data_IF_165867580718
#
_entry.id   IF_165867580718
#
_cell.length_a   1.000
_cell.length_b   1.000
_cell.length_c   1.000
_cell.angle_alpha   90.00
_cell.angle_beta   90.00
_cell.angle_gamma   90.00
#
_symmetry.space_group_name_H-M   'P 1'
#
loop_
_entity.id
_entity.type
_entity.pdbx_description
1 polymer ?
#
# COMPACT_ATOMS: atom_id res chain seq x y z
N UNK A 1 61.17 -21.43 5.43
CA UNK A 1 59.79 -20.68 5.30
C UNK A 1 58.76 -21.23 5.92
N UNK A 2 58.14 -20.42 6.67
CA UNK A 2 57.16 -20.75 7.86
C UNK A 2 55.95 -20.60 7.14
N UNK A 3 55.56 -21.62 7.13
CA UNK A 3 53.99 -21.64 6.42
C UNK A 3 53.06 -21.09 7.15
N UNK A 4 52.50 -19.88 6.75
CA UNK A 4 51.55 -19.07 7.05
C UNK A 4 50.05 -19.34 7.47
N UNK A 5 49.83 -20.77 6.98
CA UNK A 5 48.33 -21.57 7.15
C UNK A 5 48.61 -22.32 7.80
N UNK A 6 49.30 -22.93 8.86
CA UNK A 6 49.34 -23.82 9.38
C UNK A 6 48.76 -23.54 10.63
N UNK A 7 47.79 -22.83 11.41
CA UNK A 7 46.74 -22.43 12.54
C UNK A 7 45.46 -21.92 12.07
N UNK A 8 44.86 -22.61 10.57
CA UNK A 8 43.81 -22.06 10.64
C UNK A 8 42.36 -22.64 11.34
N UNK A 9 41.92 -21.94 12.19
CA UNK A 9 40.75 -22.34 13.34
C UNK A 9 40.16 -23.31 12.57
N UNK A 10 39.45 -24.54 13.02
CA UNK A 10 38.51 -25.42 12.71
C UNK A 10 37.47 -24.79 12.21
N UNK A 11 36.95 -25.30 10.63
CA UNK A 11 36.00 -24.20 10.65
C UNK A 11 34.59 -24.91 11.01
N UNK A 12 33.55 -24.07 11.63
CA UNK A 12 32.63 -24.37 12.49
C UNK A 12 31.66 -25.50 11.83
N UNK A 13 31.36 -26.44 12.62
CA UNK A 13 30.37 -27.66 11.83
C UNK A 13 29.00 -27.05 11.87
N UNK A 14 28.62 -27.15 10.60
CA UNK A 14 27.84 -27.08 9.97
C UNK A 14 26.56 -27.80 10.97
N UNK A 15 25.66 -27.24 11.53
CA UNK A 15 24.40 -27.52 12.48
C UNK A 15 23.16 -27.85 11.23
N UNK A 16 23.21 -28.98 11.11
CA UNK A 16 22.29 -29.21 10.28
C UNK A 16 20.89 -28.00 10.12
N UNK A 17 21.19 -27.21 9.31
CA UNK A 17 20.36 -26.30 8.56
C UNK A 17 19.28 -27.12 7.55
N UNK A 18 18.20 -27.13 8.04
CA UNK A 18 17.55 -27.00 6.61
C UNK A 18 17.87 -26.68 4.86
N UNK A 19 17.73 -26.84 4.32
CA UNK A 19 18.26 -26.57 3.23
C UNK A 19 17.36 -25.91 2.64
N UNK A 20 18.14 -24.53 2.13
CA UNK A 20 17.17 -23.59 1.60
C UNK A 20 17.03 -23.80 0.12
N UNK A 21 15.56 -24.57 0.01
CA UNK A 21 15.42 -24.78 -1.38
C UNK A 21 14.17 -23.98 -2.21
N UNK A 22 13.77 -24.42 -3.36
CA UNK A 22 12.39 -23.58 -4.04
C UNK A 22 11.26 -23.47 -3.11
N UNK A 23 10.69 -24.80 -2.21
CA UNK A 23 9.55 -24.54 -2.02
C UNK A 23 9.70 -23.79 -0.22
N UNK A 24 10.81 -22.96 0.02
CA UNK A 24 11.05 -22.11 1.24
C UNK A 24 10.32 -20.28 0.94
N UNK A 25 10.44 -20.03 -0.73
CA UNK A 25 10.04 -19.22 -1.24
C UNK A 25 8.55 -19.25 -1.29
N UNK A 26 8.03 -18.49 -0.61
CA UNK A 26 6.27 -17.95 -0.25
C UNK A 26 6.19 -16.96 -1.62
N UNK A 27 4.82 -16.93 -2.16
CA UNK A 27 4.12 -16.19 -2.87
C UNK A 27 3.08 -15.19 -2.86
N UNK A 28 3.18 -14.12 -2.10
CA UNK A 28 2.28 -13.10 -1.57
C UNK A 28 1.42 -12.64 -2.94
N UNK A 29 -0.13 -12.64 -2.85
CA UNK A 29 -1.05 -11.87 -3.36
C UNK A 29 -1.58 -11.00 -3.05
N UNK A 30 -2.40 -10.16 -4.00
CA UNK A 30 -3.23 -9.38 -3.26
C UNK A 30 -2.88 -8.48 -2.24
N UNK A 31 -3.51 -8.16 -1.16
CA UNK A 31 -3.03 -7.50 -0.08
C UNK A 31 -2.41 -8.05 1.02
N UNK A 32 -2.11 -9.36 0.90
CA UNK A 32 -1.58 -9.71 1.88
C UNK A 32 -0.05 -9.49 2.47
N UNK A 33 0.79 -9.11 1.22
CA UNK A 33 1.84 -8.40 1.10
C UNK A 33 1.79 -7.35 2.34
N UNK A 34 0.65 -6.34 2.19
CA UNK A 34 0.59 -5.32 2.91
C UNK A 34 0.59 -5.58 4.39
N UNK A 35 -0.62 -6.47 4.70
CA UNK A 35 -0.73 -7.08 6.16
C UNK A 35 0.45 -7.59 6.72
N UNK A 36 1.27 -8.53 6.09
CA UNK A 36 2.15 -8.98 6.65
C UNK A 36 3.61 -7.88 7.30
N UNK A 37 3.87 -7.11 6.02
CA UNK A 37 4.94 -6.15 5.91
C UNK A 37 4.41 -4.83 5.76
N UNK A 38 3.62 -4.10 6.76
CA UNK A 38 2.53 -2.91 6.87
C UNK A 38 3.78 -1.79 6.68
N UNK A 39 4.71 -1.92 7.30
CA UNK A 39 6.02 -0.66 7.69
C UNK A 39 6.69 -0.35 6.56
N UNK A 40 6.34 -1.28 5.09
CA UNK A 40 7.32 -1.46 4.12
C UNK A 40 6.46 -0.39 3.40
N UNK A 41 5.03 -0.39 3.30
CA UNK A 41 3.98 0.28 2.73
C UNK A 41 3.64 1.64 3.22
N UNK A 42 3.91 1.98 4.67
CA UNK A 42 3.56 2.91 5.63
C UNK A 42 4.46 3.56 6.28
N UNK A 43 6.05 2.83 6.00
CA UNK A 43 7.28 3.35 6.84
C UNK A 43 6.86 2.74 8.82
N UNK A 44 6.51 2.32 9.11
CA UNK A 44 6.16 1.67 10.34
C UNK A 44 4.69 1.07 10.98
N UNK A 45 4.83 1.18 12.43
CA UNK A 45 3.81 0.03 12.35
C UNK A 45 2.74 1.13 13.62
N UNK A 46 3.79 2.15 14.26
CA UNK A 46 3.14 3.12 15.22
C UNK A 46 2.36 4.72 15.00
N UNK A 47 2.17 4.86 15.65
CA UNK A 47 0.87 6.34 15.48
C UNK A 47 1.21 7.42 13.72
N UNK A 48 2.69 7.13 13.96
CA UNK A 48 2.98 8.13 12.77
C UNK A 48 2.85 7.63 11.73
N UNK A 49 2.43 5.91 11.16
CA UNK A 49 2.17 5.01 10.39
C UNK A 49 0.36 5.65 10.43
N UNK A 50 -0.03 5.35 11.49
CA UNK A 50 -1.48 5.57 11.48
C UNK A 50 -2.06 7.09 10.48
N UNK A 51 -0.94 8.07 10.75
CA UNK A 51 -1.30 9.34 10.62
C UNK A 51 -0.93 9.33 8.49
N UNK A 52 0.15 8.77 8.20
CA UNK A 52 0.13 8.09 6.80
C UNK A 52 -1.14 7.25 6.20
N UNK A 53 -2.04 6.90 6.43
CA UNK A 53 -3.31 6.20 6.33
C UNK A 53 -3.97 7.18 6.00
N UNK A 54 -4.04 8.53 7.17
CA UNK A 54 -5.42 9.43 6.85
C UNK A 54 -4.91 9.87 5.50
N UNK A 55 -3.51 10.43 5.88
CA UNK A 55 -3.55 11.65 4.42
C UNK A 55 -3.16 10.86 3.40
N UNK A 56 -2.96 9.60 3.00
CA UNK A 56 -3.77 9.02 1.83
C UNK A 56 -4.99 9.01 1.55
N UNK A 57 -5.90 8.69 1.90
CA UNK A 57 -7.13 9.32 1.68
C UNK A 57 -7.63 10.62 1.64
N UNK A 58 -7.10 11.46 2.07
CA UNK A 58 -7.06 12.85 1.90
C UNK A 58 -5.94 13.65 1.16
N UNK A 59 -5.46 12.99 0.81
CA UNK A 59 -4.79 13.21 -0.40
C UNK A 59 -5.66 13.08 -1.33
N UNK A 60 -6.19 11.40 -2.11
CA UNK A 60 -7.39 11.76 -2.87
C UNK A 60 -8.33 12.87 -3.31
N UNK A 61 -9.13 13.22 -1.93
CA UNK A 61 -9.46 14.21 -1.69
C UNK A 61 -9.20 15.70 -1.93
N UNK A 62 -8.23 15.88 -1.86
CA UNK A 62 -6.92 17.18 -2.30
C UNK A 62 -6.23 17.17 -3.98
N UNK A 63 -6.43 15.79 -4.69
CA UNK A 63 -6.46 16.05 -5.84
C UNK A 63 -7.24 16.01 -6.83
N UNK A 64 -8.68 15.92 -6.10
CA UNK A 64 -9.99 16.22 -7.05
C UNK A 64 -10.19 17.93 -6.93
N UNK A 65 -9.53 18.30 -5.82
CA UNK A 65 -9.99 19.82 -5.34
C UNK A 65 -8.71 20.56 -6.75
N UNK A 66 -7.34 19.99 -6.65
CA UNK A 66 -5.98 20.24 -7.28
C UNK A 66 -7.03 20.38 -9.10
N UNK A 67 -7.23 19.37 -9.32
CA UNK A 67 -8.12 19.08 -10.69
C UNK A 67 -8.72 20.17 -10.95
N UNK A 68 -9.85 20.94 -9.94
CA UNK A 68 -10.73 21.73 -10.18
C UNK A 68 -12.32 21.04 -9.99
N UNK A 69 -12.05 19.80 -9.09
CA UNK A 69 -13.56 19.10 -9.54
C UNK A 69 -14.07 19.17 -7.70
N UNK A 70 -13.46 19.55 -7.01
CA UNK A 70 -13.61 19.95 -5.41
C UNK A 70 -13.37 21.08 -4.86
N UNK A 71 -14.56 21.97 -4.24
CA UNK A 71 -14.06 22.86 -3.47
C UNK A 71 -14.59 22.77 -2.01
N UNK A 72 -15.16 21.41 -2.08
CA UNK A 72 -14.88 21.27 -0.48
C UNK A 72 -14.32 20.21 0.46
N UNK A 73 -13.48 20.00 1.45
CA UNK A 73 -13.20 18.73 2.11
C UNK A 73 -13.29 18.66 3.57
N UNK A 74 -14.30 18.09 3.91
CA UNK A 74 -15.10 17.64 5.54
C UNK A 74 -13.97 16.34 5.76
N UNK A 75 -13.33 16.55 7.09
CA UNK A 75 -12.45 15.54 7.93
C UNK A 75 -13.20 15.84 9.49
N UNK A 76 -13.71 14.41 9.86
CA UNK A 76 -14.14 14.11 10.95
C UNK A 76 -13.33 13.35 11.96
N UNK A 77 -12.97 13.33 13.16
CA UNK A 77 -12.52 12.65 13.71
C UNK A 77 -13.42 11.86 14.64
N UNK A 78 -14.47 10.96 14.55
CA UNK A 78 -15.34 10.49 16.03
C UNK A 78 -14.53 10.02 17.31
N UNK A 79 -15.67 9.72 18.21
CA UNK A 79 -15.14 9.24 19.52
C UNK A 79 -14.67 7.98 19.56
N UNK A 80 -15.23 6.93 18.80
CA UNK A 80 -14.69 5.22 17.95
C UNK A 80 -13.49 5.18 17.33
N UNK A 81 -12.97 6.34 17.31
CA UNK A 81 -11.90 6.14 16.64
C UNK A 81 -11.83 6.23 15.08
N UNK A 82 -13.02 6.29 14.50
CA UNK A 82 -12.91 6.11 13.12
C UNK A 82 -12.71 7.91 12.68
N UNK A 83 -12.48 7.90 11.58
CA UNK A 83 -11.63 8.94 10.82
C UNK A 83 -12.73 9.12 9.49
N UNK A 84 -13.96 9.91 9.04
CA UNK A 84 -14.18 10.09 7.65
C UNK A 84 -13.53 11.23 7.08
N UNK A 85 -13.51 11.14 5.74
CA UNK A 85 -13.02 12.13 4.96
C UNK A 85 -14.51 12.14 3.34
N UNK A 86 -14.60 13.60 3.46
CA UNK A 86 -15.85 13.72 2.48
C UNK A 86 -15.23 14.61 1.73
N UNK A 87 -15.34 14.78 0.08
CA UNK A 87 -15.29 15.45 -0.73
C UNK A 87 -16.46 15.86 -1.41
N UNK A 88 -16.41 16.98 -2.30
CA UNK A 88 -17.71 16.65 -2.99
C UNK A 88 -17.37 16.86 -4.64
N UNK A 89 -16.15 16.27 -5.01
CA UNK A 89 -15.69 16.09 -5.99
C UNK A 89 -16.67 15.31 -7.41
N UNK A 90 -15.89 14.13 -8.04
CA UNK A 90 -16.33 13.30 -8.94
C UNK A 90 -16.75 11.96 -8.52
N UNK A 91 -16.03 11.81 -7.92
CA UNK A 91 -16.08 10.13 -6.75
C UNK A 91 -15.08 9.11 -7.97
N UNK A 92 -14.66 8.01 -7.25
CA UNK A 92 -14.32 6.97 -7.75
C UNK A 92 -15.69 6.34 -8.71
N UNK A 93 -15.12 5.88 -10.47
CA UNK A 93 -15.79 5.07 -11.09
C UNK A 93 -16.74 3.68 -10.28
N UNK A 94 -17.83 3.75 -10.48
CA UNK A 94 -18.35 2.42 -10.12
C UNK A 94 -18.82 1.06 -11.14
N UNK A 95 -18.70 1.48 -12.29
CA UNK A 95 -18.71 0.82 -13.27
C UNK A 95 -17.82 0.02 -13.30
N UNK A 96 -18.24 -1.62 -13.93
CA UNK A 96 -17.64 -2.28 -14.26
C UNK A 96 -15.90 -2.20 -15.03
N UNK A 97 -14.63 -2.80 -14.20
CA UNK A 97 -13.77 -2.47 -14.33
C UNK A 97 -12.87 -3.39 -16.12
N UNK A 98 -12.61 -2.17 -17.44
CA UNK A 98 -12.23 -3.40 -18.17
C UNK A 98 -11.45 -4.66 -18.61
N UNK A 99 -10.76 -4.74 -17.43
CA UNK A 99 -9.93 -6.00 -17.53
C UNK A 99 -10.67 -7.19 -16.56
N UNK A 100 -11.55 -6.46 -15.69
CA UNK A 100 -11.91 -7.15 -14.39
C UNK A 100 -13.47 -7.55 -14.38
N UNK A 101 -14.24 -7.86 -15.28
CA UNK A 101 -15.60 -7.47 -15.80
C UNK A 101 -16.58 -8.21 -14.49
N UNK A 102 -16.16 -9.07 -13.50
CA UNK A 102 -17.21 -9.19 -12.49
C UNK A 102 -16.61 -8.29 -11.13
N UNK A 103 -15.50 -7.27 -11.55
CA UNK A 103 -15.75 -6.52 -10.20
C UNK A 103 -15.83 -4.70 -10.86
N UNK A 104 -16.25 -4.07 -9.78
CA UNK A 104 -16.87 -2.61 -10.07
C UNK A 104 -15.16 -1.68 -9.92
N UNK A 105 -14.72 -0.68 -10.91
CA UNK A 105 -13.32 0.39 -11.03
C UNK A 105 -13.25 0.46 -9.35
N UNK A 106 -13.93 0.56 -8.33
CA UNK A 106 -13.72 1.19 -7.20
C UNK A 106 -13.00 -0.07 -6.13
N UNK A 107 -14.13 -0.92 -6.75
CA UNK A 107 -13.57 -2.47 -5.64
C UNK A 107 -12.15 -2.76 -6.19
N UNK A 108 -11.70 -2.80 -7.65
CA UNK A 108 -10.20 -2.94 -7.69
C UNK A 108 -9.04 -2.27 -7.29
N UNK A 109 -9.41 -0.65 -7.72
CA UNK A 109 -8.95 0.39 -6.88
C UNK A 109 -8.95 -0.23 -5.55
N UNK A 110 -9.63 -0.72 -4.28
CA UNK A 110 -9.66 -0.55 -2.93
C UNK A 110 -8.43 -2.00 -2.95
N UNK A 111 -8.83 -3.05 -3.66
CA UNK A 111 -8.51 -4.68 -3.69
C UNK A 111 -7.23 -4.58 -4.16
N UNK A 112 -6.61 -4.07 -5.06
CA UNK A 112 -5.72 -4.40 -6.09
C UNK A 112 -4.43 -3.34 -5.63
N UNK A 113 -3.06 -3.96 -5.17
CA UNK A 113 -2.11 -3.01 -5.83
C UNK A 113 -1.61 -2.37 -7.31
N UNK A 114 -1.40 -1.28 -7.50
CA UNK A 114 -0.53 -0.10 -8.41
C UNK A 114 -2.34 -0.73 -9.23
N UNK A 115 -3.54 -0.38 -9.12
CA UNK A 115 -4.35 0.21 -9.85
C UNK A 115 -5.05 1.27 -9.15
N UNK A 116 -4.95 2.38 -10.38
CA UNK A 116 -5.73 3.55 -9.95
C UNK A 116 -5.56 4.54 -11.40
N UNK A 117 -6.42 4.93 -11.14
CA UNK A 117 -6.80 6.42 -12.75
C UNK A 117 -4.97 7.41 -12.98
N UNK A 118 -4.67 7.64 -11.82
CA UNK A 118 -3.49 8.24 -11.85
C UNK A 118 -2.30 8.01 -12.31
N UNK A 119 -2.02 7.24 -13.40
CA UNK A 119 -0.82 6.60 -14.31
C UNK A 119 -0.83 7.11 -15.71
N UNK A 120 -1.93 7.82 -15.78
CA UNK A 120 -2.14 8.32 -16.81
C UNK A 120 -2.31 9.59 -16.92
N UNK A 121 -1.77 10.68 -17.73
CA UNK A 121 -1.31 11.98 -17.60
C UNK A 121 -3.10 12.40 -18.37
N UNK A 122 -3.79 11.99 -18.79
CA UNK A 122 -5.19 12.40 -19.33
C UNK A 122 -6.15 12.60 -18.28
N UNK A 123 -5.99 12.27 -17.06
CA UNK A 123 -7.58 12.46 -15.57
C UNK A 123 -6.65 13.12 -14.81
N UNK A 124 -5.19 12.79 -14.29
CA UNK A 124 -4.70 14.12 -13.65
C UNK A 124 -3.51 14.70 -13.98
N UNK A 125 -3.00 16.10 -14.27
CA UNK A 125 -2.11 16.94 -14.52
C UNK A 125 -1.03 16.57 -13.63
N UNK A 126 -1.34 16.66 -11.98
CA UNK A 126 -0.66 17.22 -10.84
C UNK A 126 -1.34 15.89 -10.04
N UNK A 127 -0.69 15.11 -9.56
CA UNK A 127 -1.29 13.95 -8.10
C UNK A 127 -0.54 13.94 -7.36
N UNK A 128 -0.69 13.98 -5.65
CA UNK A 128 0.07 13.76 -4.76
C UNK A 128 0.27 11.37 -4.56
N UNK A 129 -0.63 11.06 -5.04
CA UNK A 129 -0.43 9.22 -4.93
C UNK A 129 -0.09 9.06 -6.48
N UNK A 130 1.06 9.15 -6.70
CA UNK A 130 1.44 8.62 -7.85
C UNK A 130 1.62 6.77 -8.16
N UNK A 131 1.75 6.66 -7.15
CA UNK A 131 1.67 4.69 -6.62
C UNK A 131 0.83 4.88 -7.12
N UNK A 132 -0.60 4.88 -6.70
CA UNK A 132 -1.36 3.76 -7.02
C UNK A 132 -1.75 2.46 -6.01
N UNK A 133 -1.01 2.53 -4.82
CA UNK A 133 -1.05 1.96 -3.71
C UNK A 133 -1.46 2.14 -2.46
N UNK A 134 -1.99 3.69 -2.30
CA UNK A 134 -2.51 4.32 -1.16
C UNK A 134 -3.81 4.02 -0.50
N UNK A 135 -5.15 4.19 -1.46
CA UNK A 135 -6.17 3.64 -0.87
C UNK A 135 -6.13 2.10 -0.54
N UNK A 136 -5.61 1.44 -1.54
CA UNK A 136 -5.60 -0.03 -0.94
C UNK A 136 -4.67 -0.52 0.13
N UNK A 137 -4.18 0.24 0.15
CA UNK A 137 -3.07 -0.15 1.64
C UNK A 137 -3.91 0.40 2.91
N UNK A 138 -4.55 1.75 3.18
CA UNK A 138 -5.60 1.89 3.95
C UNK A 138 -6.42 0.74 4.11
N UNK A 139 -7.41 0.33 2.90
CA UNK A 139 -8.09 -0.68 3.15
C UNK A 139 -7.85 -2.29 3.53
N UNK A 140 -6.22 -2.43 3.52
CA UNK A 140 -5.18 -3.64 3.50
C UNK A 140 -5.53 -3.95 5.47
N UNK A 141 -5.19 -2.33 5.68
CA UNK A 141 -4.90 -2.03 7.12
C UNK A 141 -5.64 -1.62 7.92
N UNK A 142 -6.87 -1.43 7.69
CA UNK A 142 -8.55 -0.54 8.00
C UNK A 142 -9.18 -2.04 8.46
N UNK A 143 -9.87 -1.53 9.63
CA UNK A 143 -10.73 -2.73 10.20
C UNK A 143 -11.98 -2.71 9.38
N UNK A 144 -12.41 -1.92 8.51
CA UNK A 144 -13.79 -1.26 7.36
C UNK A 144 -13.28 -0.08 6.60
N UNK A 145 -13.34 0.02 5.59
CA UNK A 145 -13.29 1.36 4.98
C UNK A 145 -14.24 1.34 4.02
#
# INVERSE_FOLDING_TARGET
>A
MTDLFADAPPKPKKKGGKTYSAKDIEVLEGLEPVRRRPGMYIGGTDERALHHLVAEVLDNSMDEAVAGHANRIDMTLSADNTVTISDNGRGIPVDPHPKFKDKSALEVILTTLHAGGKFSDKVYHTAGGLHGVGVSVVNALSDAL
#
